data_IF_432370805367
#
_entry.id   IF_432370805367
#
_cell.length_a   1.000
_cell.length_b   1.000
_cell.length_c   1.000
_cell.angle_alpha   90.00
_cell.angle_beta   90.00
_cell.angle_gamma   90.00
#
_symmetry.space_group_name_H-M   'P 1'
#
loop_
_entity.id
_entity.type
_entity.pdbx_description
1 polymer ?
#
# COMPACT_ATOMS: atom_id res chain seq x y z
N UNK A 1 17.76 14.64 1.76
CA UNK A 1 17.09 14.12 0.74
C UNK A 1 16.83 12.91 0.85
N UNK A 2 15.08 13.09 1.56
CA UNK A 2 15.01 12.00 2.09
C UNK A 2 13.84 10.62 0.71
N UNK A 3 13.34 9.58 1.39
CA UNK A 3 13.25 8.62 0.91
C UNK A 3 11.81 9.07 -0.07
N UNK A 4 11.02 10.49 -0.54
CA UNK A 4 9.97 10.70 -1.11
C UNK A 4 10.29 10.81 -2.54
N UNK A 5 9.47 9.44 -2.85
CA UNK A 5 9.03 9.54 -4.33
C UNK A 5 8.28 10.12 -5.13
N UNK A 6 8.51 11.32 -5.50
CA UNK A 6 7.97 12.10 -6.59
C UNK A 6 8.05 11.44 -7.91
N UNK A 7 6.81 10.86 -8.49
CA UNK A 7 6.61 10.66 -9.75
C UNK A 7 5.78 11.33 -10.47
N UNK A 8 6.24 11.97 -11.27
CA UNK A 8 5.57 12.36 -12.47
C UNK A 8 4.78 11.09 -13.13
N UNK A 9 3.11 11.24 -12.83
CA UNK A 9 2.65 10.59 -14.09
C UNK A 9 3.46 10.33 -15.73
N UNK A 10 4.04 9.27 -16.33
CA UNK A 10 4.30 8.67 -17.51
C UNK A 10 3.51 7.61 -17.79
N UNK A 11 3.76 7.28 -19.40
CA UNK A 11 3.42 6.37 -20.04
C UNK A 11 3.03 4.97 -19.11
N UNK A 12 4.03 5.02 -18.04
CA UNK A 12 3.95 3.62 -17.60
C UNK A 12 3.76 3.23 -15.90
N UNK A 13 2.96 4.79 -15.64
CA UNK A 13 2.30 4.89 -14.37
C UNK A 13 0.96 5.27 -14.24
N UNK A 14 0.40 5.08 -13.33
CA UNK A 14 -0.89 5.58 -13.49
C UNK A 14 -1.41 5.81 -12.03
N UNK A 15 -2.36 6.75 -11.77
CA UNK A 15 -2.78 7.02 -10.37
C UNK A 15 -4.01 7.20 -10.35
N UNK A 16 -4.55 6.90 -9.29
CA UNK A 16 -6.57 7.11 -8.98
C UNK A 16 -6.99 7.86 -7.55
N UNK A 17 -7.86 9.00 -7.90
CA UNK A 17 -8.70 8.86 -6.23
C UNK A 17 -9.25 7.61 -6.16
N UNK A 18 -9.24 7.06 -4.82
CA UNK A 18 -9.42 5.48 -4.38
C UNK A 18 -10.46 5.99 -2.90
N UNK A 19 -11.06 4.76 -2.63
CA UNK A 19 -11.37 4.62 -1.13
C UNK A 19 -10.92 3.63 -0.70
N UNK A 20 -10.58 3.47 0.87
CA UNK A 20 -9.80 2.98 1.38
C UNK A 20 -11.45 2.64 2.55
N UNK A 21 -11.85 1.46 2.53
CA UNK A 21 -13.03 1.12 3.20
C UNK A 21 -12.50 0.06 4.19
N UNK A 22 -12.74 -0.05 5.71
CA UNK A 22 -11.70 -1.37 6.82
C UNK A 22 -13.30 -1.81 7.18
N UNK A 23 -13.29 -3.21 6.75
CA UNK A 23 -14.59 -4.08 7.10
C UNK A 23 -14.72 -3.98 8.75
N UNK A 24 -16.19 -3.99 8.93
CA UNK A 24 -16.67 -3.93 10.18
C UNK A 24 -16.52 -4.77 11.09
N UNK A 25 -16.27 -5.86 10.45
CA UNK A 25 -15.54 -7.66 11.26
C UNK A 25 -14.10 -7.45 11.38
N UNK A 26 -13.35 -6.37 10.88
CA UNK A 26 -11.90 -6.52 10.31
C UNK A 26 -11.42 -6.91 12.04
N UNK A 27 -10.57 -7.52 12.20
CA UNK A 27 -9.85 -8.00 12.93
C UNK A 27 -8.27 -6.86 12.97
N UNK A 28 -8.03 -6.45 13.77
CA UNK A 28 -6.85 -5.30 13.21
C UNK A 28 -6.25 -4.87 15.20
N UNK A 29 -5.07 -4.06 14.73
CA UNK A 29 -4.42 -3.87 15.63
C UNK A 29 -5.10 -2.59 16.64
N UNK A 30 -5.63 -2.79 18.04
CA UNK A 30 -5.95 -1.51 18.24
C UNK A 30 -5.04 0.06 18.84
N UNK A 31 -5.97 0.95 18.85
CA UNK A 31 -4.91 2.28 19.04
C UNK A 31 -4.56 2.75 17.88
N UNK A 32 -5.00 1.96 16.28
CA UNK A 32 -5.18 2.64 15.12
C UNK A 32 -6.15 3.20 14.44
N UNK A 33 -6.61 4.43 14.46
CA UNK A 33 -7.53 5.30 14.15
C UNK A 33 -8.14 4.93 12.63
N UNK A 34 -7.09 4.48 11.51
CA UNK A 34 -6.86 4.44 10.55
C UNK A 34 -7.60 2.59 10.37
N UNK A 35 -7.41 2.36 10.59
CA UNK A 35 -7.66 0.89 10.87
C UNK A 35 -8.65 0.18 11.18
N UNK A 36 -9.25 1.34 12.28
CA UNK A 36 -10.94 1.62 12.60
C UNK A 36 -11.46 0.20 11.90
N UNK A 37 -12.52 -0.65 12.41
CA UNK A 37 -13.60 -1.35 11.91
C UNK A 37 -14.54 -0.64 11.39
N UNK A 38 -15.09 -0.49 9.99
CA UNK A 38 -16.15 0.19 9.06
C UNK A 38 -15.22 1.80 9.05
N UNK A 39 -14.06 2.09 9.12
CA UNK A 39 -13.81 2.91 9.11
C UNK A 39 -13.06 3.48 6.89
N UNK A 40 -13.50 4.57 6.67
CA UNK A 40 -13.77 4.77 5.71
C UNK A 40 -12.85 6.48 5.25
N UNK A 41 -11.94 6.15 4.13
CA UNK A 41 -10.73 7.49 3.92
C UNK A 41 -10.29 7.43 2.45
N UNK A 42 -10.71 8.45 2.16
CA UNK A 42 -10.42 9.12 0.45
C UNK A 42 -8.48 8.70 0.70
N UNK A 43 -8.03 8.01 -0.63
CA UNK A 43 -7.00 7.24 -0.61
C UNK A 43 -6.70 8.26 -2.27
N UNK A 44 -5.56 8.13 -2.32
CA UNK A 44 -4.53 8.37 -3.65
C UNK A 44 -3.65 7.45 -3.81
N UNK A 45 -3.83 6.06 -5.36
CA UNK A 45 -3.48 5.22 -4.92
C UNK A 45 -2.25 5.44 -6.75
N UNK A 46 -1.11 5.57 -6.71
CA UNK A 46 -0.23 5.38 -7.36
C UNK A 46 0.43 3.88 -7.94
N UNK A 47 0.43 3.34 -9.38
CA UNK A 47 1.09 2.37 -9.73
C UNK A 47 1.95 2.37 -10.86
N UNK A 48 2.77 1.46 -10.69
CA UNK A 48 4.01 1.85 -11.76
C UNK A 48 5.06 0.43 -11.75
N UNK A 49 6.19 0.02 -12.16
CA UNK A 49 5.77 0.12 -13.76
C UNK A 49 5.12 -0.68 -14.50
N UNK A 50 3.86 -0.07 -15.21
CA UNK A 50 2.66 -0.70 -16.01
C UNK A 50 3.45 -1.75 -16.96
N UNK A 51 4.37 -1.49 -17.43
CA UNK A 51 5.32 -2.08 -18.23
C UNK A 51 6.10 -3.94 -17.56
N UNK A 52 5.92 -5.12 -18.48
CA UNK A 52 6.86 -6.49 -17.98
C UNK A 52 8.30 -5.47 -18.48
N UNK A 53 9.26 -6.44 -16.91
CA UNK A 53 10.52 -6.18 -17.02
C UNK A 53 10.91 -7.01 -15.83
N UNK A 54 12.29 -6.67 -15.60
CA UNK A 54 12.77 -7.40 -14.19
C UNK A 54 12.94 -6.43 -12.96
N UNK A 55 12.12 -5.45 -13.24
CA UNK A 55 12.24 -4.84 -11.86
C UNK A 55 10.54 -5.01 -11.03
N UNK A 56 10.88 -4.56 -10.13
CA UNK A 56 9.36 -4.87 -9.41
C UNK A 56 8.67 -4.07 -9.65
N UNK A 57 7.17 -4.65 -9.27
CA UNK A 57 6.12 -3.58 -9.37
C UNK A 57 6.08 -2.65 -7.82
N UNK A 58 5.07 -1.42 -8.16
CA UNK A 58 5.09 -1.33 -7.03
C UNK A 58 3.86 -0.17 -6.99
N UNK A 59 2.78 0.15 -5.78
CA UNK A 59 1.44 0.65 -5.83
C UNK A 59 1.95 1.17 -4.25
N UNK A 60 1.85 2.01 -4.84
CA UNK A 60 1.63 3.46 -3.39
C UNK A 60 0.59 3.85 -3.19
N UNK A 61 -0.46 3.89 -1.66
CA UNK A 61 -1.24 4.64 -0.99
C UNK A 61 -0.93 5.83 -0.33
N UNK A 62 -1.59 6.75 -0.36
CA UNK A 62 -1.80 8.09 0.80
C UNK A 62 -3.36 8.44 1.06
N UNK A 63 -3.06 8.43 2.13
CA UNK A 63 -4.64 8.75 2.70
C UNK A 63 -4.18 10.59 3.51
N UNK A 64 -4.60 11.19 2.53
CA UNK A 64 -4.41 12.65 3.01
C UNK A 64 -5.20 13.20 4.33
N UNK A 65 -4.29 13.60 4.92
CA UNK A 65 -5.15 14.69 6.47
C UNK A 65 -5.62 12.77 7.37
N UNK A 66 -4.77 11.89 6.86
CA UNK A 66 -5.70 11.15 7.87
C UNK A 66 -4.77 10.85 9.03
N UNK A 67 -4.21 12.00 9.87
CA UNK A 67 -3.81 12.05 10.97
C UNK A 67 -4.29 14.08 11.47
N UNK A 68 -5.47 14.54 10.94
CA UNK A 68 -5.46 15.54 10.89
C UNK A 68 -4.97 16.16 9.78
N UNK A 69 -5.51 17.89 9.95
CA UNK A 69 -4.79 18.71 8.73
C UNK A 69 -3.50 18.48 8.15
N UNK A 70 -2.93 18.31 6.90
CA UNK A 70 -1.74 18.19 6.44
C UNK A 70 -0.47 16.94 6.99
N UNK A 71 -1.62 16.19 7.73
CA UNK A 71 -0.78 14.81 8.50
C UNK A 71 -1.11 13.74 7.35
N UNK A 72 -0.49 12.97 6.55
CA UNK A 72 -1.03 12.13 5.63
C UNK A 72 -0.63 10.91 6.34
N UNK A 73 -1.20 9.60 5.56
CA UNK A 73 -0.52 8.10 6.06
C UNK A 73 -0.31 7.32 4.51
N UNK A 74 1.45 7.26 5.03
CA UNK A 74 1.41 6.76 3.15
C UNK A 74 1.60 4.88 3.57
N UNK A 75 1.72 4.43 2.21
CA UNK A 75 2.27 2.92 2.14
C UNK A 75 3.09 2.97 0.73
N UNK A 76 3.87 2.31 1.21
CA UNK A 76 4.92 2.01 -0.19
C UNK A 76 5.20 0.80 -0.19
N UNK A 77 4.40 0.14 -1.42
CA UNK A 77 4.16 -0.94 -1.43
C UNK A 77 5.13 -1.48 -2.95
N UNK A 78 5.70 -2.92 -2.86
CA UNK A 78 6.38 -3.53 -3.96
C UNK A 78 5.68 -4.56 -4.11
N UNK A 79 5.85 -5.13 -5.46
CA UNK A 79 5.08 -6.70 -5.58
C UNK A 79 6.28 -8.17 -4.63
N UNK A 80 5.47 -8.82 -4.15
CA UNK A 80 6.12 -10.25 -3.08
C UNK A 80 5.47 -10.88 -3.00
N UNK A 81 6.00 -11.95 -2.49
CA UNK A 81 5.78 -13.23 -2.40
C UNK A 81 4.84 -13.01 -0.94
N UNK A 82 3.91 -14.42 -1.02
CA UNK A 82 3.12 -14.51 -0.10
C UNK A 82 3.76 -15.31 1.07
N UNK A 83 3.61 -15.72 2.46
CA UNK A 83 3.94 -16.37 3.31
C UNK A 83 5.58 -15.98 3.96
N UNK A 84 5.79 -16.47 5.03
CA UNK A 84 7.42 -16.32 5.77
C UNK A 84 8.01 -16.84 4.91
N UNK A 85 9.24 -16.85 4.48
CA UNK A 85 10.07 -15.78 4.76
C UNK A 85 9.89 -14.62 3.43
N UNK A 86 9.12 -15.59 2.53
CA UNK A 86 8.38 -14.61 0.66
C UNK A 86 8.41 -13.04 1.33
N UNK A 87 7.46 -12.74 2.12
CA UNK A 87 6.74 -11.46 2.89
C UNK A 87 8.07 -10.53 2.56
N UNK A 88 9.35 -10.96 2.27
CA UNK A 88 10.30 -9.68 2.50
C UNK A 88 10.84 -10.01 0.73
N UNK A 89 10.74 -10.73 0.49
CA UNK A 89 10.94 -11.23 -0.88
C UNK A 89 10.33 -10.60 -2.36
N UNK A 90 11.06 -9.49 -2.57
CA UNK A 90 11.01 -8.51 -3.62
C UNK A 90 10.49 -9.19 -5.33
N UNK A 91 9.42 -9.50 -5.80
CA UNK A 91 9.37 -10.38 -6.49
C UNK A 91 9.28 -9.48 -8.09
N UNK A 92 9.95 -9.69 -9.14
CA UNK A 92 9.99 -8.94 -10.38
C UNK A 92 8.69 -8.65 -10.89
N UNK A 93 8.80 -7.77 -11.66
CA UNK A 93 6.97 -7.48 -12.82
C UNK A 93 6.81 -8.29 -13.89
N UNK A 94 7.54 -9.65 -14.01
CA UNK A 94 7.29 -10.36 -14.85
C UNK A 94 7.26 -12.12 -14.36
N UNK A 95 6.65 -12.57 -14.22
CA UNK A 95 5.03 -12.64 -14.33
C UNK A 95 4.89 -12.31 -12.88
N UNK A 96 4.09 -10.86 -12.80
CA UNK A 96 3.47 -10.03 -11.91
C UNK A 96 2.73 -10.97 -10.62
N UNK A 97 3.24 -10.52 -9.49
CA UNK A 97 2.60 -11.10 -8.13
C UNK A 97 1.61 -10.62 -8.00
N UNK A 98 0.54 -11.48 -7.03
CA UNK A 98 -0.74 -10.81 -6.80
C UNK A 98 -0.95 -9.86 -5.89
N UNK A 99 0.39 -10.20 -5.11
CA UNK A 99 0.60 -9.02 -3.69
C UNK A 99 1.47 -8.03 -3.39
N UNK A 100 1.66 -7.22 -3.72
CA UNK A 100 2.25 -5.88 -2.91
C UNK A 100 2.63 -5.45 -1.52
N UNK A 101 3.69 -6.02 -1.09
CA UNK A 101 3.80 -5.80 0.64
C UNK A 101 4.52 -4.38 0.73
N UNK A 102 4.48 -4.16 1.66
CA UNK A 102 5.39 -2.81 2.80
C UNK A 102 7.12 -3.60 2.67
N UNK A 103 7.67 -3.66 1.85
CA UNK A 103 9.25 -3.54 2.32
C UNK A 103 9.61 -3.53 3.79
N UNK A 104 8.60 -2.56 4.70
CA UNK A 104 9.62 -2.55 5.98
C UNK A 104 8.38 -2.88 6.95
N UNK A 105 8.66 -3.11 8.11
CA UNK A 105 7.89 -3.28 9.22
C UNK A 105 7.28 -2.28 9.45
N UNK A 106 5.82 -1.97 10.39
CA UNK A 106 5.39 -0.76 11.09
C UNK A 106 5.24 -1.44 12.30
N UNK A 107 5.22 -0.48 13.36
CA UNK A 107 4.11 -0.70 14.62
C UNK A 107 3.06 0.26 14.59
N UNK A 108 1.93 -1.02 14.65
CA UNK A 108 0.46 -0.73 14.60
C UNK A 108 -0.01 -0.71 15.78
N UNK A 109 -0.10 0.47 16.84
CA UNK A 109 0.24 0.26 18.57
C UNK A 109 1.37 -0.14 18.90
N UNK A 110 0.85 -1.34 19.64
CA UNK A 110 2.34 -2.32 19.88
C UNK A 110 2.66 -3.32 19.25
N UNK A 111 1.58 -3.43 18.18
CA UNK A 111 1.72 -4.98 17.27
C UNK A 111 2.93 -4.47 15.72
N UNK A 112 3.93 -5.36 15.77
CA UNK A 112 4.81 -4.86 14.27
C UNK A 112 3.95 -5.87 13.24
N UNK A 113 3.55 -5.19 12.21
CA UNK A 113 3.06 -5.42 11.25
C UNK A 113 3.59 -4.80 9.76
N UNK A 114 3.16 -5.73 8.81
CA UNK A 114 3.48 -5.43 7.19
C UNK A 114 1.89 -4.94 6.89
N UNK A 115 1.81 -4.05 5.86
CA UNK A 115 0.94 -3.81 5.18
C UNK A 115 1.04 -4.40 3.56
N UNK A 116 -0.18 -4.67 3.18
CA UNK A 116 0.08 -5.41 1.45
C UNK A 116 -1.80 -4.93 0.88
N UNK A 117 -0.87 -5.06 -0.22
CA UNK A 117 -2.51 -4.91 -1.07
C UNK A 117 -2.19 -6.31 -2.18
N UNK A 118 -3.62 -6.90 -1.98
CA UNK A 118 -3.74 -7.88 -3.24
C UNK A 118 -4.66 -7.96 -4.61
N UNK A 119 -4.45 -8.22 -5.46
CA UNK A 119 -4.93 -7.63 -6.78
C UNK A 119 -5.47 -9.33 -7.09
N UNK A 120 -6.59 -9.16 -7.52
CA UNK A 120 -7.50 -10.56 -8.10
C UNK A 120 -7.01 -10.94 -9.03
N UNK A 121 -5.96 -10.00 -10.00
CA UNK A 121 -5.52 -10.62 -10.95
C UNK A 121 -3.78 -10.70 -11.04
N UNK A 122 -3.15 -12.25 -11.49
CA UNK A 122 -1.67 -11.98 -11.51
C UNK A 122 -1.68 -12.50 -12.55
N UNK A 123 -0.18 -12.87 -13.30
CA UNK A 123 0.08 -12.68 -14.24
C UNK A 123 1.00 -11.28 -15.21
N UNK A 124 1.69 -11.43 -16.41
CA UNK A 124 2.39 -10.98 -17.09
C UNK A 124 1.81 -8.83 -17.27
N UNK A 125 0.53 -9.67 -17.79
CA UNK A 125 -0.14 -7.96 -18.18
C UNK A 125 -1.80 -7.49 -16.73
N UNK A 126 -1.15 -7.60 -15.46
CA UNK A 126 -1.49 -6.93 -14.47
C UNK A 126 -1.98 -5.56 -15.18
N UNK A 127 -2.99 -4.90 -15.35
CA UNK A 127 -3.53 -3.14 -15.54
C UNK A 127 -4.32 -3.09 -14.45
N UNK A 128 -4.14 -2.20 -13.98
CA UNK A 128 -4.84 -1.57 -12.94
C UNK A 128 -6.24 -0.39 -13.56
N UNK A 129 -7.35 -0.43 -13.20
CA UNK A 129 -8.52 0.06 -14.09
C UNK A 129 -9.58 1.10 -13.23
N UNK A 130 -10.56 1.62 -13.69
CA UNK A 130 -11.47 2.68 -12.52
C UNK A 130 -12.37 1.34 -12.55
N UNK A 131 -12.80 0.99 -11.56
CA UNK A 131 -13.69 0.71 -10.81
C UNK A 131 -12.83 -0.63 -9.76
N UNK A 132 -11.51 -1.09 -9.87
CA UNK A 132 -10.94 -2.23 -9.22
C UNK A 132 -10.84 -2.31 -7.94
N UNK A 133 -11.25 -3.20 -7.44
CA UNK A 133 -11.38 -3.13 -6.18
C UNK A 133 -10.21 -4.48 -5.97
N UNK A 134 -9.46 -3.84 -5.08
CA UNK A 134 -7.98 -4.52 -4.08
C UNK A 134 -8.29 -4.87 -3.37
N UNK A 135 -7.65 -5.80 -2.36
CA UNK A 135 -7.47 -6.27 -1.21
C UNK A 135 -6.62 -5.45 -0.52
N UNK A 136 -7.28 -5.10 0.67
CA UNK A 136 -6.10 -4.31 1.54
C UNK A 136 -5.77 -5.43 2.64
N UNK A 137 -4.54 -5.66 3.09
CA UNK A 137 -4.30 -6.78 3.93
C UNK A 137 -3.13 -6.32 4.62
N UNK A 138 -2.96 -7.02 5.83
CA UNK A 138 -1.85 -6.80 6.77
C UNK A 138 -1.70 -8.17 7.35
N UNK A 139 0.10 -8.34 7.64
CA UNK A 139 0.12 -9.77 8.07
C UNK A 139 0.98 -9.09 9.37
N UNK A 140 1.29 -10.19 10.48
CA UNK A 140 2.64 -10.43 11.32
C UNK A 140 3.60 -10.40 10.92
N UNK A 141 4.62 -10.33 11.39
CA UNK A 141 6.23 -10.66 10.45
C UNK A 141 6.27 -11.63 9.90
N UNK A 142 5.68 -12.59 10.89
CA UNK A 142 5.89 -14.11 10.85
C UNK A 142 3.99 -14.75 10.36
N UNK A 143 3.69 -15.15 9.27
CA UNK A 143 2.59 -15.68 9.24
C UNK A 143 1.86 -15.52 7.79
N UNK A 144 0.86 -15.23 7.49
CA UNK A 144 -0.13 -15.03 5.81
C UNK A 144 -0.21 -13.10 5.98
N UNK A 145 -0.07 -12.65 5.20
CA UNK A 145 -1.15 -11.74 4.73
C UNK A 145 -2.55 -12.26 4.97
N UNK A 146 -3.43 -11.76 5.93
CA UNK A 146 -4.72 -11.39 5.89
C UNK A 146 -5.63 -10.13 5.46
N UNK A 147 -6.88 -10.25 4.43
CA UNK A 147 -7.67 -9.56 4.19
C UNK A 147 -8.19 -8.11 5.31
N UNK A 148 -8.38 -7.12 5.23
CA UNK A 148 -9.14 -6.33 6.52
C UNK A 148 -10.09 -5.19 6.05
N UNK A 149 -10.26 -4.88 5.14
CA UNK A 149 -10.27 -3.39 4.28
C UNK A 149 -10.60 -3.62 2.05
N UNK A 150 -11.20 -3.01 1.79
CA UNK A 150 -11.30 -2.97 0.50
C UNK A 150 -10.71 -1.54 -0.02
N UNK A 151 -10.00 -1.39 -0.92
CA UNK A 151 -8.94 -0.71 -1.62
C UNK A 151 -9.81 -0.65 -2.93
N UNK A 152 -10.75 0.36 -2.99
CA UNK A 152 -11.69 1.12 -4.51
C UNK A 152 -11.19 1.99 -5.06
N UNK A 153 -10.56 1.32 -6.07
CA UNK A 153 -9.66 2.71 -7.33
C UNK A 153 -10.67 3.35 -8.13
N UNK A 154 -11.00 5.20 -8.28
CA UNK A 154 -12.47 5.60 -8.44
C UNK A 154 -11.73 5.98 -9.59
N UNK A 155 -11.63 7.34 -10.50
CA UNK A 155 -11.53 8.27 -11.32
C UNK A 155 -9.98 8.12 -11.58
N UNK A 156 -9.32 8.06 -12.58
CA UNK A 156 -7.95 8.19 -13.06
C UNK A 156 -7.63 10.06 -12.61
N UNK A 157 -6.18 10.35 -12.03
CA UNK A 157 -6.02 11.17 -11.79
C UNK A 157 -4.69 11.83 -12.14
N UNK A 158 -4.42 12.67 -13.00
CA UNK A 158 -3.04 13.69 -13.78
C UNK A 158 -2.36 14.19 -12.28
N UNK A 159 -2.45 14.29 -10.95
CA UNK A 159 -2.59 15.30 -10.47
C UNK A 159 -1.19 14.57 -9.61
N UNK A 160 -0.01 15.31 -9.32
CA UNK A 160 1.48 15.09 -9.32
C UNK A 160 1.28 14.94 -7.69
N UNK A 161 1.81 13.94 -7.29
CA UNK A 161 1.59 13.26 -5.73
C UNK A 161 2.91 12.69 -5.27
N UNK A 162 2.89 13.00 -4.17
CA UNK A 162 4.56 12.80 -3.58
C UNK A 162 4.30 11.76 -2.45
N UNK A 163 4.88 10.72 -2.52
CA UNK A 163 4.63 9.55 -1.32
C UNK A 163 6.07 9.42 -0.68
N UNK A 164 6.05 9.61 0.83
CA UNK A 164 6.94 9.38 1.46
C UNK A 164 6.98 8.56 2.75
N UNK A 165 7.37 7.01 2.56
CA UNK A 165 7.78 6.15 4.16
C UNK A 165 7.35 6.46 5.40
N UNK A 166 7.87 8.22 5.56
CA UNK A 166 7.90 8.29 7.25
C UNK A 166 6.22 9.19 7.12
N UNK A 167 5.66 9.07 6.08
CA UNK A 167 4.39 9.71 6.53
C UNK A 167 3.56 8.91 7.24
N UNK A 168 3.70 8.69 8.51
CA UNK A 168 2.86 8.18 9.56
C UNK A 168 2.32 8.63 10.46
N UNK A 169 1.47 8.29 11.54
CA UNK A 169 1.12 8.61 12.90
C UNK A 169 -0.65 7.81 12.86
N UNK A 170 -0.97 8.52 13.99
CA UNK A 170 -1.73 8.02 14.75
C UNK A 170 -1.86 6.43 15.35
N UNK A 171 -0.84 5.91 15.59
CA UNK A 171 -0.59 4.88 16.25
C UNK A 171 0.19 3.79 15.64
N UNK A 172 0.57 4.72 13.95
CA UNK A 172 1.43 3.97 13.02
C UNK A 172 2.63 4.67 13.31
N UNK A 173 3.51 3.79 13.68
CA UNK A 173 5.16 3.90 13.36
C UNK A 173 6.21 3.12 12.74
N UNK A 174 6.46 3.65 11.36
CA UNK A 174 7.77 2.65 10.42
C UNK A 174 8.76 2.56 11.48
N UNK A 175 9.25 0.90 11.28
CA UNK A 175 10.52 0.45 11.98
C UNK A 175 11.56 0.65 11.17
N UNK A 176 12.69 1.34 11.79
CA UNK A 176 14.23 0.50 11.36
C UNK A 176 14.03 -0.36 10.08
N UNK A 177 14.81 0.11 8.66
CA UNK A 177 15.32 1.51 8.44
C UNK A 177 14.87 2.86 7.65
N UNK A 178 13.09 2.38 7.48
CA UNK A 178 11.90 3.46 6.96
C UNK A 178 12.80 4.23 7.41
N UNK A 179 13.13 5.26 8.58
CA UNK A 179 12.77 6.28 9.27
C UNK A 179 14.60 6.92 8.26
N UNK A 180 15.46 6.13 7.57
CA UNK A 180 16.76 6.67 7.75
C UNK A 180 16.79 6.56 5.57
N UNK A 181 15.55 6.75 5.20
CA UNK A 181 14.99 6.73 3.22
C UNK A 181 14.55 8.04 3.47
#
# INVERSE_FOLDING_TARGET
MIGQVETTPTEDTATFDAVLTIDSDAEVPGGVPILEPGAHHRAVVQTGPGRPGNEPRWLHIKLPDAHGSGRDQDFLLASSGDGAPMHHAVLPADPVASLYSSLWLYLAGLQPILFGVRTPVAGPDVRFGTGDELSFEISPPVGRFRHVGTLSLRDTSEASVRFSGGNSGGGIRPLPPVNFY
#
